data_IF_103275871747
#
_entry.id   IF_103275871747
#
_cell.length_a   1.000
_cell.length_b   1.000
_cell.length_c   1.000
_cell.angle_alpha   90.00
_cell.angle_beta   90.00
_cell.angle_gamma   90.00
#
_symmetry.space_group_name_H-M   'P 1'
#
loop_
_entity.id
_entity.type
_entity.pdbx_description
1 polymer ?
#
# COMPACT_ATOMS: atom_id res chain seq x y z
N UNK A 1 -10.95 -39.92 -9.65
CA UNK A 1 -11.44 -38.95 -8.24
C UNK A 1 -10.33 -38.56 -7.95
N UNK A 2 -10.41 -37.17 -8.08
CA UNK A 2 -9.25 -35.89 -7.02
C UNK A 2 -10.19 -34.62 -7.39
N UNK A 3 -11.55 -34.80 -6.30
CA UNK A 3 -11.75 -33.59 -6.33
C UNK A 3 -12.41 -33.33 -4.61
N UNK A 4 -11.25 -33.30 -4.17
CA UNK A 4 -11.59 -33.51 -2.45
C UNK A 4 -9.69 -32.37 -1.88
N UNK A 5 -9.68 -31.46 -2.81
CA UNK A 5 -8.24 -30.86 -2.09
C UNK A 5 -8.57 -29.30 -2.00
N UNK A 6 -10.37 -28.95 -2.06
CA UNK A 6 -10.36 -27.15 -1.86
C UNK A 6 -11.15 -26.93 -0.53
N UNK A 7 -11.56 -27.83 0.09
CA UNK A 7 -12.10 -27.44 0.81
C UNK A 7 -11.52 -27.38 2.69
N UNK A 8 -10.16 -27.22 1.69
CA UNK A 8 -9.26 -27.40 3.52
C UNK A 8 -9.09 -25.28 3.66
N UNK A 9 -9.41 -24.87 2.73
CA UNK A 9 -9.01 -23.27 3.07
C UNK A 9 -10.62 -22.36 3.32
N UNK A 10 -11.69 -22.76 3.76
CA UNK A 10 -12.66 -22.92 4.63
C UNK A 10 -12.76 -22.21 5.17
N UNK A 11 -12.09 -23.02 6.30
CA UNK A 11 -11.83 -22.63 7.83
C UNK A 11 -11.02 -20.74 8.07
N UNK A 12 -10.51 -20.45 7.20
CA UNK A 12 -9.11 -19.74 7.26
C UNK A 12 -10.46 -18.32 7.09
N UNK A 13 -11.76 -18.28 6.21
CA UNK A 13 -12.31 -17.37 5.73
C UNK A 13 -13.56 -16.79 6.92
N UNK A 14 -13.74 -18.06 8.28
CA UNK A 14 -14.27 -17.49 9.14
C UNK A 14 -13.59 -16.91 10.61
N UNK A 15 -12.33 -17.24 10.37
CA UNK A 15 -11.15 -16.54 11.29
C UNK A 15 -11.20 -15.31 11.04
N UNK A 16 -11.71 -14.80 9.98
CA UNK A 16 -11.04 -13.40 9.54
C UNK A 16 -13.12 -12.84 9.86
N UNK A 17 -13.83 -13.81 9.76
CA UNK A 17 -15.34 -13.12 10.17
C UNK A 17 -15.17 -13.03 12.09
N UNK A 18 -14.53 -13.51 12.59
CA UNK A 18 -14.34 -13.57 14.21
C UNK A 18 -13.86 -12.77 14.73
N UNK A 19 -12.63 -12.13 13.75
CA UNK A 19 -11.87 -10.92 14.41
C UNK A 19 -12.55 -9.54 13.46
N UNK A 20 -13.98 -9.79 13.42
CA UNK A 20 -14.43 -8.27 12.09
C UNK A 20 -16.06 -8.29 12.97
N UNK A 21 -15.72 -8.35 14.82
CA UNK A 21 -16.92 -7.76 15.28
C UNK A 21 -16.68 -6.92 15.73
N UNK A 22 -16.59 -5.24 15.16
CA UNK A 22 -16.49 -4.21 15.74
C UNK A 22 -17.76 -3.60 15.65
N UNK A 23 -18.71 -3.99 16.01
CA UNK A 23 -20.10 -3.38 15.59
C UNK A 23 -20.69 -2.92 17.33
N UNK A 24 -19.65 -3.35 18.46
CA UNK A 24 -20.31 -2.99 19.94
C UNK A 24 -19.25 -2.92 20.14
N UNK A 25 -19.01 -1.45 19.51
CA UNK A 25 -17.59 -0.01 20.22
C UNK A 25 -18.39 0.57 21.10
N UNK A 26 -18.87 0.24 22.51
CA UNK A 26 -18.90 1.03 23.41
C UNK A 26 -19.31 2.85 23.15
N UNK A 27 -20.87 2.83 23.42
CA UNK A 27 -21.69 3.94 23.29
C UNK A 27 -21.40 4.40 24.71
N UNK A 28 -20.49 3.54 25.67
CA UNK A 28 -20.38 4.16 27.29
C UNK A 28 -19.04 4.78 27.33
N UNK A 29 -17.92 4.63 26.05
CA UNK A 29 -16.52 5.52 25.57
C UNK A 29 -16.63 6.72 24.88
N UNK A 30 -17.77 7.35 25.12
CA UNK A 30 -17.74 8.31 24.17
C UNK A 30 -16.82 9.25 25.64
N UNK A 31 -15.52 9.89 25.15
CA UNK A 31 -14.86 10.14 25.93
C UNK A 31 -15.18 11.72 26.31
N UNK A 32 -15.79 11.87 27.49
CA UNK A 32 -16.22 12.91 27.66
C UNK A 32 -15.28 13.92 28.09
N UNK A 33 -14.95 14.92 27.11
CA UNK A 33 -13.86 15.98 27.11
C UNK A 33 -12.63 15.12 26.39
N UNK A 34 -12.46 15.68 24.75
CA UNK A 34 -11.58 16.07 24.15
C UNK A 34 -11.05 17.16 24.18
N UNK A 35 -11.31 17.98 24.93
CA UNK A 35 -11.43 19.70 24.77
C UNK A 35 -10.13 19.79 25.53
N UNK A 36 -9.04 19.46 25.95
CA UNK A 36 -7.87 19.84 26.32
C UNK A 36 -7.16 20.67 25.01
N UNK A 37 -7.20 21.84 25.27
CA UNK A 37 -6.37 22.87 24.25
C UNK A 37 -5.34 22.20 23.67
N UNK A 38 -4.79 22.28 22.92
CA UNK A 38 -3.49 21.57 22.33
C UNK A 38 -2.42 22.28 23.33
N UNK A 39 -2.59 23.57 23.46
CA UNK A 39 -1.37 24.96 24.15
C UNK A 39 -1.11 23.76 25.68
N UNK A 40 -2.34 23.38 26.21
CA UNK A 40 -2.12 22.86 27.85
C UNK A 40 -1.58 21.85 27.78
N UNK A 41 -1.56 20.60 26.95
CA UNK A 41 -1.06 19.27 26.36
C UNK A 41 0.54 19.72 26.47
N UNK A 42 1.16 21.08 25.67
CA UNK A 42 2.29 20.91 25.47
C UNK A 42 2.76 22.16 26.64
N UNK A 43 2.42 22.50 27.37
CA UNK A 43 2.48 23.20 28.54
C UNK A 43 3.37 22.19 29.25
N UNK A 44 3.70 21.07 29.27
CA UNK A 44 4.30 20.13 30.85
C UNK A 44 5.04 19.47 29.81
N UNK A 45 5.85 19.66 28.35
CA UNK A 45 6.49 18.73 28.12
C UNK A 45 7.49 19.33 28.03
N UNK A 46 8.42 18.77 28.09
CA UNK A 46 10.00 18.96 28.39
C UNK A 46 10.41 19.46 27.40
N UNK A 47 11.43 20.26 27.29
CA UNK A 47 12.26 20.71 26.09
C UNK A 47 13.33 19.90 25.18
N UNK A 48 13.23 19.41 24.23
CA UNK A 48 14.29 18.21 23.84
C UNK A 48 15.41 18.57 23.92
N UNK A 49 16.34 17.79 24.70
CA UNK A 49 17.55 17.61 24.45
C UNK A 49 18.29 18.56 23.50
N UNK A 50 19.24 19.31 23.70
CA UNK A 50 20.16 19.71 22.57
C UNK A 50 20.94 18.76 21.69
N UNK A 51 20.70 18.35 20.51
CA UNK A 51 21.12 17.62 19.44
C UNK A 51 22.99 18.11 19.35
N UNK A 52 23.41 17.00 20.04
CA UNK A 52 24.87 16.87 19.86
C UNK A 52 25.63 16.78 18.77
N UNK A 53 24.91 16.40 17.66
CA UNK A 53 25.31 16.14 16.22
C UNK A 53 25.02 17.39 15.61
N UNK A 54 24.17 18.76 15.85
CA UNK A 54 24.17 19.81 15.22
C UNK A 54 25.53 20.63 15.43
N UNK A 55 26.27 20.44 14.72
CA UNK A 55 27.17 21.38 14.16
C UNK A 55 26.60 22.65 12.93
N UNK A 56 27.31 23.83 13.45
CA UNK A 56 26.89 25.05 12.45
C UNK A 56 28.11 24.72 11.46
N UNK A 57 27.82 24.23 10.14
CA UNK A 57 28.53 24.21 9.24
C UNK A 57 27.56 25.50 8.67
N UNK A 58 28.53 26.60 8.17
CA UNK A 58 27.81 27.77 6.98
C UNK A 58 26.83 27.02 6.06
N UNK A 59 25.68 27.67 5.95
CA UNK A 59 24.71 27.15 5.00
C UNK A 59 25.49 27.64 3.64
N UNK A 60 26.20 26.25 3.03
CA UNK A 60 26.54 26.19 1.42
C UNK A 60 25.41 26.63 0.68
N UNK A 61 25.25 27.45 0.18
CA UNK A 61 24.19 28.09 -0.61
C UNK A 61 23.86 27.09 -1.48
N UNK A 62 22.63 27.36 -1.71
CA UNK A 62 21.34 26.11 -2.24
C UNK A 62 21.15 26.55 -3.33
N UNK A 63 22.33 26.65 -4.41
CA UNK A 63 22.37 26.82 -5.71
C UNK A 63 23.04 26.55 -6.55
N UNK A 64 22.77 24.71 -6.50
CA UNK A 64 22.80 23.93 -6.74
C UNK A 64 21.87 23.55 -7.96
N UNK A 65 21.94 23.35 -9.24
CA UNK A 65 20.91 23.10 -10.00
C UNK A 65 20.01 21.63 -9.65
N UNK A 66 18.91 21.61 -9.12
CA UNK A 66 18.21 20.61 -9.04
C UNK A 66 18.10 19.64 -10.28
N UNK A 67 18.99 18.11 -10.22
CA UNK A 67 18.62 17.62 -11.16
C UNK A 67 17.51 17.93 -11.84
N UNK A 68 17.06 17.56 -13.44
CA UNK A 68 16.09 17.77 -14.04
C UNK A 68 14.92 16.82 -13.12
N UNK A 69 13.74 16.65 -13.04
CA UNK A 69 12.87 15.70 -12.33
C UNK A 69 12.66 14.73 -13.18
N UNK A 70 13.23 13.66 -13.08
CA UNK A 70 12.77 12.31 -14.43
C UNK A 70 11.40 12.47 -14.40
N UNK A 71 10.66 12.57 -15.21
CA UNK A 71 9.40 12.48 -15.65
C UNK A 71 8.86 11.15 -15.77
N UNK A 72 9.02 10.17 -14.11
CA UNK A 72 8.42 8.91 -13.69
C UNK A 72 7.07 8.80 -14.39
N UNK A 73 6.24 9.65 -14.27
CA UNK A 73 5.22 9.40 -15.01
C UNK A 73 4.93 8.86 -16.49
N UNK A 74 5.97 9.44 -17.18
CA UNK A 74 5.72 8.96 -18.95
C UNK A 74 6.32 7.61 -19.09
N UNK A 75 7.58 7.33 -17.84
CA UNK A 75 8.50 5.88 -17.92
C UNK A 75 6.77 4.87 -17.49
N UNK A 76 6.44 5.65 -16.33
CA UNK A 76 5.17 4.16 -15.62
C UNK A 76 3.95 3.96 -16.54
N UNK A 77 3.95 5.14 -17.88
CA UNK A 77 2.87 4.99 -18.60
C UNK A 77 3.38 4.00 -20.02
N UNK A 78 4.80 3.89 -20.32
CA UNK A 78 5.44 3.26 -21.48
C UNK A 78 5.32 1.46 -20.95
N UNK A 79 5.68 1.50 -19.09
CA UNK A 79 6.10 0.31 -18.75
C UNK A 79 4.59 -0.28 -18.59
N UNK A 80 3.27 0.53 -18.41
CA UNK A 80 2.19 -0.24 -18.19
C UNK A 80 1.35 -0.81 -20.11
N UNK A 81 1.81 0.16 -20.70
CA UNK A 81 1.51 -0.20 -22.34
C UNK A 81 2.28 -0.96 -22.78
N UNK A 82 3.61 -1.72 -22.18
CA UNK A 82 4.13 -2.81 -22.62
C UNK A 82 3.72 -4.08 -22.30
N UNK A 83 2.86 -3.62 -20.39
CA UNK A 83 2.58 -5.00 -19.95
C UNK A 83 1.41 -5.43 -20.49
N UNK A 84 0.40 -4.51 -21.24
CA UNK A 84 -0.61 -4.70 -21.85
C UNK A 84 -0.58 -5.31 -22.95
N UNK A 85 0.40 -5.18 -23.72
CA UNK A 85 0.55 -5.68 -25.14
C UNK A 85 1.06 -7.46 -24.71
N UNK A 86 2.58 -7.19 -23.79
CA UNK A 86 2.36 -8.90 -23.32
C UNK A 86 1.23 -9.85 -23.22
N UNK A 87 0.46 -9.01 -22.35
CA UNK A 87 -1.02 -9.82 -21.69
C UNK A 87 -1.80 -10.09 -23.10
N UNK A 88 -1.84 -9.48 -24.07
CA UNK A 88 -2.75 -9.40 -25.34
C UNK A 88 -2.03 -10.20 -26.35
N UNK A 89 -0.58 -10.34 -26.19
CA UNK A 89 -0.25 -11.84 -26.88
C UNK A 89 0.18 -12.88 -26.38
N UNK A 90 0.27 -13.11 -25.07
CA UNK A 90 -0.19 -14.05 -24.21
C UNK A 90 -1.45 -14.86 -24.59
N UNK A 91 -3.14 -13.88 -24.33
CA UNK A 91 -4.36 -14.22 -24.90
C UNK A 91 -4.39 -14.83 -26.40
N UNK A 92 -3.60 -14.42 -27.04
CA UNK A 92 -3.65 -14.74 -28.78
C UNK A 92 -3.00 -16.20 -28.64
N UNK A 93 -2.07 -16.72 -27.91
CA UNK A 93 -1.26 -17.46 -28.16
C UNK A 93 -2.25 -18.82 -27.74
N UNK A 94 -2.82 -18.27 -26.50
CA UNK A 94 -3.70 -19.50 -25.52
C UNK A 94 -4.76 -19.83 -26.59
N UNK A 95 -5.52 -18.80 -27.43
CA UNK A 95 -6.67 -19.13 -28.07
C UNK A 95 -6.49 -19.97 -28.87
N UNK A 96 -5.15 -19.94 -29.35
CA UNK A 96 -4.78 -20.41 -31.03
C UNK A 96 -4.48 -21.86 -30.52
N UNK A 97 -3.93 -21.89 -29.14
CA UNK A 97 -3.51 -23.11 -28.72
C UNK A 97 -4.90 -24.04 -28.10
N UNK A 98 -5.91 -23.41 -27.68
CA UNK A 98 -7.27 -24.05 -27.31
C UNK A 98 -7.85 -24.50 -28.68
N UNK A 99 -7.92 -23.82 -29.75
CA UNK A 99 -8.41 -23.91 -31.10
C UNK A 99 -7.92 -25.18 -31.95
N UNK A 100 -6.45 -25.47 -31.58
CA UNK A 100 -5.61 -27.01 -32.07
C UNK A 100 -6.32 -27.84 -31.66
N UNK A 101 -6.43 -27.82 -29.96
CA UNK A 101 -6.67 -29.05 -28.90
C UNK A 101 -8.25 -29.40 -29.27
N UNK A 102 -9.10 -28.61 -29.72
CA UNK A 102 -10.46 -28.66 -30.05
C UNK A 102 -10.78 -29.45 -31.23
N UNK A 103 -9.76 -28.89 -32.24
CA UNK A 103 -9.81 -29.38 -33.90
C UNK A 103 -8.73 -31.03 -33.74
N UNK A 104 -8.03 -31.64 -32.81
CA UNK A 104 -7.24 -32.45 -32.73
C UNK A 104 -8.63 -33.59 -31.97
N UNK A 105 -9.24 -33.34 -31.16
CA UNK A 105 -10.65 -34.39 -30.63
C UNK A 105 -11.56 -34.46 -31.66
#
# INVERSE_FOLDING_TARGET
>A
MKMIALTAAAPLLFALAACGSSDDASEDAMADTVEMPADQAMTEAPMPAPDAGLTTAPAVEANEPVAEPVDTTAAAADAAAEAVADIESEAAAAEAATRTAESSM
#
